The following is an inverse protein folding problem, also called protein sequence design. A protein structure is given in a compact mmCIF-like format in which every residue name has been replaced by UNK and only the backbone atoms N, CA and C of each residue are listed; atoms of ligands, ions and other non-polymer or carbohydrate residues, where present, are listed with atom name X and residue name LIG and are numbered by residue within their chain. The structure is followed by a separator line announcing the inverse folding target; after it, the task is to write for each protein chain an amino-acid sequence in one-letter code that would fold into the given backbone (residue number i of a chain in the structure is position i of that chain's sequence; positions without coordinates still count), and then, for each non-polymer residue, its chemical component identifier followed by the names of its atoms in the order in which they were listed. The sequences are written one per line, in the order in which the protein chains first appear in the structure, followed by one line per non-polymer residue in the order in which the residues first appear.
data_IF_379332029987
#
_entry.id   IF_379332029987
#
_cell.length_a   1.000
_cell.length_b   1.000
_cell.length_c   1.000
_cell.angle_alpha   90.00
_cell.angle_beta   90.00
_cell.angle_gamma   90.00
#
_symmetry.space_group_name_H-M   'P 1'
#
loop_
_entity.id
_entity.type
_entity.pdbx_description
1 polymer ?
#
# COMPACT_ATOMS: atom_id res chain seq x y z
N UNK A 1 11.92 16.13 -18.44
CA UNK A 1 12.51 16.58 -17.64
C UNK A 1 13.57 16.03 -16.75
N UNK A 2 14.27 15.30 -16.81
CA UNK A 2 15.31 14.68 -16.42
C UNK A 2 15.01 13.65 -14.89
N UNK A 3 13.68 12.94 -15.03
CA UNK A 3 13.03 12.04 -14.04
C UNK A 3 14.35 10.65 -14.68
N UNK A 4 14.79 9.87 -13.81
CA UNK A 4 15.38 8.90 -13.73
C UNK A 4 14.50 7.50 -14.08
N UNK A 5 13.46 7.80 -13.05
CA UNK A 5 12.69 6.83 -13.31
C UNK A 5 11.24 7.29 -12.66
N UNK A 6 9.55 6.91 -12.79
CA UNK A 6 8.79 7.07 -12.00
C UNK A 6 7.71 5.87 -11.38
N UNK A 7 7.42 6.35 -10.04
CA UNK A 7 6.98 5.59 -9.13
C UNK A 7 5.19 5.52 -9.55
N UNK A 8 4.49 4.56 -10.28
CA UNK A 8 3.04 4.57 -10.27
C UNK A 8 2.81 4.18 -8.98
N UNK A 9 2.29 4.78 -8.13
CA UNK A 9 1.58 4.54 -7.25
C UNK A 9 -0.07 3.87 -6.55
N UNK A 10 -0.49 3.08 -7.00
CA UNK A 10 -2.27 2.93 -6.70
C UNK A 10 -3.13 3.07 -5.59
N UNK A 11 -4.15 3.17 -5.93
CA UNK A 11 -5.08 3.67 -4.30
C UNK A 11 -5.39 2.74 -3.42
N UNK A 12 -4.29 1.11 -3.47
CA UNK A 12 -4.33 0.60 -2.79
C UNK A 12 -3.31 0.95 -1.59
N UNK A 13 -2.26 1.87 -2.21
CA UNK A 13 -1.35 2.24 -1.03
C UNK A 13 -1.94 2.72 0.50
N UNK A 14 -0.83 2.55 1.59
CA UNK A 14 -0.99 3.33 2.47
C UNK A 14 -0.72 4.97 2.51
N UNK A 15 -1.22 6.14 3.48
CA UNK A 15 -1.11 7.15 2.82
C UNK A 15 -2.11 8.12 1.91
N UNK A 16 -1.16 9.25 1.68
CA UNK A 16 -2.21 9.84 0.45
C UNK A 16 -2.49 8.91 -1.10
N UNK A 17 -3.52 8.94 -1.38
CA UNK A 17 -3.76 7.73 -2.38
C UNK A 17 -4.43 8.86 -3.70
N UNK A 18 -4.10 8.08 -4.75
CA UNK A 18 -5.04 8.45 -6.04
C UNK A 18 -6.39 7.44 -6.07
N UNK A 19 -6.99 7.41 -7.62
CA UNK A 19 -8.48 6.41 -7.57
C UNK A 19 -8.22 5.28 -8.46
N UNK A 20 -6.96 5.57 -9.24
CA UNK A 20 -6.66 4.61 -9.91
C UNK A 20 -6.07 3.63 -9.23
N UNK A 21 -6.26 2.33 -9.45
CA UNK A 21 -5.85 0.70 -8.81
C UNK A 21 -4.56 0.46 -9.54
N UNK A 22 -3.40 -0.20 -8.81
CA UNK A 22 -2.36 -0.78 -9.12
C UNK A 22 -2.74 -0.88 -10.38
N UNK A 23 -3.46 -2.39 -10.73
CA UNK A 23 -3.66 -3.09 -11.83
C UNK A 23 -3.82 -2.57 -12.94
N UNK A 24 -4.79 -1.02 -13.09
CA UNK A 24 -4.86 -0.13 -14.31
C UNK A 24 -4.21 1.21 -14.08
N UNK A 25 -3.26 1.32 -13.23
CA UNK A 25 -2.16 2.61 -13.37
C UNK A 25 -1.47 2.09 -14.33
N UNK A 26 -0.42 0.82 -13.26
CA UNK A 26 0.92 0.62 -13.73
C UNK A 26 1.00 0.47 -15.12
N UNK A 27 -0.01 -0.28 -16.21
CA UNK A 27 0.11 -0.58 -17.60
C UNK A 27 0.26 0.56 -18.48
N UNK A 28 -0.75 1.41 -17.93
CA UNK A 28 -1.18 2.88 -18.71
C UNK A 28 0.06 3.87 -18.30
N UNK A 29 0.83 3.88 -17.52
CA UNK A 29 2.15 4.62 -17.37
C UNK A 29 3.43 3.83 -17.87
N UNK A 30 3.45 2.66 -17.98
CA UNK A 30 3.99 2.12 -18.83
C UNK A 30 4.57 2.06 -19.96
N UNK A 31 3.02 2.58 -20.83
CA UNK A 31 2.51 2.56 -22.10
C UNK A 31 3.41 4.06 -22.89
N UNK A 32 3.44 4.78 -21.77
CA UNK A 32 3.48 6.72 -22.31
C UNK A 32 4.76 7.02 -21.24
N UNK A 33 5.43 6.27 -20.80
CA UNK A 33 7.00 6.84 -20.57
C UNK A 33 7.95 5.79 -20.86
N UNK A 34 9.01 6.47 -21.43
CA UNK A 34 10.46 5.50 -21.85
C UNK A 34 11.47 5.38 -20.75
N UNK A 35 10.94 6.10 -19.23
CA UNK A 35 12.19 5.77 -18.28
C UNK A 35 11.32 4.27 -17.20
N UNK A 36 11.97 4.02 -16.85
CA UNK A 36 11.97 3.22 -15.83
C UNK A 36 10.31 3.31 -14.98
N UNK A 37 9.47 2.33 -15.06
CA UNK A 37 8.29 2.16 -13.95
C UNK A 37 8.44 1.37 -13.21
N UNK A 38 8.08 2.23 -11.59
CA UNK A 38 7.80 1.38 -10.55
C UNK A 38 6.97 1.40 -9.91
N UNK A 39 6.34 -0.31 -9.56
CA UNK A 39 4.79 -0.20 -9.22
C UNK A 39 4.81 0.19 -7.50
N UNK A 40 3.69 0.70 -7.05
CA UNK A 40 3.31 0.94 -5.53
C UNK A 40 1.59 0.75 -5.00
N UNK A 41 1.55 0.45 -3.98
CA UNK A 41 0.30 0.38 -3.69
C UNK A 41 -0.43 -1.11 -4.09
N UNK A 42 -0.90 -1.53 -2.99
CA UNK A 42 -1.17 -3.10 -2.65
C UNK A 42 -0.15 -4.55 -3.46
N UNK A 43 1.18 -4.30 -2.58
CA UNK A 43 1.95 -4.68 -3.03
C UNK A 43 2.60 -5.45 -1.70
N UNK A 44 2.12 -7.19 -1.43
CA UNK A 44 2.46 -7.82 -0.26
C UNK A 44 3.58 -8.67 -0.14
N UNK A 45 3.85 -9.94 -0.80
CA UNK A 45 4.39 -10.88 -2.42
C UNK A 45 4.92 -10.95 -2.85
N UNK A 46 4.80 -11.90 -3.46
CA UNK A 46 5.57 -12.74 -4.49
C UNK A 46 4.24 -12.63 -5.45
N UNK A 47 3.48 -12.55 -5.36
CA UNK A 47 1.87 -13.04 -6.22
C UNK A 47 1.91 -11.11 -7.01
N UNK A 48 2.04 -10.47 -6.00
CA UNK A 48 1.49 -9.14 -6.57
C UNK A 48 2.83 -8.24 -6.98
N UNK A 49 4.20 -8.08 -6.69
CA UNK A 49 5.21 -8.62 -7.05
C UNK A 49 5.03 -8.79 -8.59
N UNK A 50 5.10 -10.37 -8.70
CA UNK A 50 5.19 -10.83 -10.40
C UNK A 50 3.61 -10.08 -11.06
N UNK A 51 2.48 -9.97 -10.26
CA UNK A 51 1.57 -9.33 -11.40
C UNK A 51 2.05 -8.15 -11.74
N UNK A 52 2.63 -6.66 -10.88
CA UNK A 52 3.17 -5.82 -11.39
C UNK A 52 4.04 -5.70 -12.44
N UNK A 53 4.94 -7.14 -12.22
CA UNK A 53 6.07 -6.99 -13.38
C UNK A 53 5.50 -7.16 -14.58
N UNK A 54 4.23 -8.39 -14.80
CA UNK A 54 3.58 -8.43 -15.85
C UNK A 54 2.81 -7.13 -16.54
N UNK A 55 2.44 -6.18 -16.14
CA UNK A 55 1.61 -5.47 -16.45
C UNK A 55 2.94 -3.99 -16.54
N UNK A 56 4.07 -4.51 -17.03
CA UNK A 56 5.29 -3.25 -17.62
C UNK A 56 6.07 -2.58 -16.76
N UNK A 57 5.82 -2.60 -15.22
CA UNK A 57 6.88 -2.46 -14.14
C UNK A 57 8.70 -2.96 -13.95
N UNK A 58 9.48 -2.22 -14.21
CA UNK A 58 10.98 -2.75 -14.10
C UNK A 58 11.00 -3.29 -12.40
N UNK A 59 10.13 -3.12 -11.76
CA UNK A 59 10.34 -3.01 -9.79
C UNK A 59 8.69 -2.74 -9.49
N UNK A 60 9.01 -2.67 -7.82
CA UNK A 60 8.48 -2.41 -6.89
C UNK A 60 8.51 -1.55 -5.70
N UNK A 61 7.49 -1.03 -5.23
CA UNK A 61 7.56 -0.11 -3.94
C UNK A 61 7.17 -0.47 -3.13
N UNK A 62 7.67 -1.03 -1.74
CA UNK A 62 6.65 -1.52 -0.68
C UNK A 62 6.56 -0.74 0.48
N UNK A 63 5.36 -0.39 1.07
CA UNK A 63 5.03 0.39 2.24
C UNK A 63 4.77 -0.16 3.76
N UNK A 64 3.83 -1.00 3.18
CA UNK A 64 2.80 -1.17 5.05
C UNK A 64 3.70 -2.51 5.36
N UNK A 65 3.89 -3.35 4.08
CA UNK A 65 4.76 -4.74 4.74
C UNK A 65 5.44 -4.34 5.61
N UNK A 66 6.83 -3.07 5.16
CA UNK A 66 7.98 -3.17 5.67
C UNK A 66 7.23 -2.52 6.92
N UNK A 67 6.26 -2.26 7.62
CA UNK A 67 6.31 -1.93 8.64
C UNK A 67 6.21 -2.92 9.70
N UNK A 68 6.33 -4.23 9.07
CA UNK A 68 6.36 -5.19 10.36
C UNK A 68 8.35 -5.83 10.84
N UNK A 69 8.81 -4.74 9.65
CA UNK A 69 10.12 -5.04 9.93
C UNK A 69 10.71 -4.70 11.78
N UNK A 70 11.14 -5.71 11.78
CA UNK A 70 12.14 -5.69 13.28
C UNK A 70 13.22 -4.29 13.46
N UNK A 71 13.67 -3.90 12.14
CA UNK A 71 14.69 -2.71 12.28
C UNK A 71 13.57 -1.26 12.14
N UNK A 72 12.02 -1.25 11.63
CA UNK A 72 11.21 -0.46 11.37
C UNK A 72 11.19 0.09 13.20
N UNK A 73 11.46 1.95 13.02
CA UNK A 73 11.87 2.28 14.38
C UNK A 73 10.07 2.75 14.75
N UNK A 74 8.82 2.44 14.17
CA UNK A 74 7.59 3.12 14.13
C UNK A 74 7.46 2.22 16.08
N UNK A 75 6.49 2.83 16.47
CA UNK A 75 6.24 2.34 18.15
C UNK A 75 5.36 0.88 17.77
N UNK A 76 5.78 -0.10 18.87
CA UNK A 76 5.30 -1.59 18.89
C UNK A 76 3.94 -1.15 18.34
N UNK A 77 2.74 -0.44 19.62
CA UNK A 77 1.53 -0.39 19.23
C UNK A 77 1.08 -0.40 17.72
N UNK A 78 1.83 0.41 17.40
CA UNK A 78 1.48 0.60 15.79
C UNK A 78 1.92 -0.83 14.99
N UNK A 79 2.62 -1.60 15.33
CA UNK A 79 3.15 -2.67 14.59
C UNK A 79 2.38 -3.75 14.73
N UNK A 80 2.00 -3.42 16.19
CA UNK A 80 0.69 -4.55 16.72
C UNK A 80 -0.62 -4.28 16.06
N UNK A 81 -1.44 -3.25 15.98
CA UNK A 81 -2.37 -2.75 15.26
C UNK A 81 -2.10 -3.61 13.40
N UNK A 82 -0.72 -3.61 13.05
CA UNK A 82 -0.62 -3.91 11.27
C UNK A 82 -0.68 -5.30 11.21
N UNK A 83 -0.29 -5.68 12.93
CA UNK A 83 -0.75 -7.36 12.95
C UNK A 83 -1.82 -7.73 13.05
N UNK A 84 -2.52 -7.54 13.48
CA UNK A 84 -4.39 -7.70 13.74
C UNK A 84 -5.23 -7.22 12.63
N UNK A 85 -4.53 -6.52 11.60
CA UNK A 85 -5.86 -6.05 10.57
C UNK A 85 -5.94 -6.86 9.72
N UNK A 86 -7.22 -6.78 9.61
CA UNK A 86 -7.65 -7.52 8.71
C UNK A 86 -8.18 -6.90 7.40
N UNK A 87 -8.82 -8.05 5.92
CA UNK A 87 -9.01 -7.71 4.66
C UNK A 87 -9.75 -6.04 4.94
N UNK A 88 -11.01 -5.86 5.20
CA UNK A 88 -11.79 -4.42 5.31
C UNK A 88 -11.19 -3.68 6.45
N UNK A 89 -9.71 -4.03 7.30
CA UNK A 89 -9.64 -2.70 8.40
C UNK A 89 -8.89 -1.25 7.51
N UNK A 90 -8.37 -1.22 6.35
CA UNK A 90 -8.38 0.16 6.04
C UNK A 90 -9.39 1.50 5.93
N UNK A 91 -9.45 2.73 5.76
CA UNK A 91 -10.41 3.36 5.17
C UNK A 91 -9.83 4.17 4.80
N UNK A 92 -10.54 5.28 3.71
CA UNK A 92 -9.71 6.78 3.16
C UNK A 92 -10.54 7.90 3.97
N UNK A 93 -9.63 8.92 4.46
CA UNK A 93 -10.60 10.20 4.91
C UNK A 93 -9.71 11.55 3.87
N UNK A 94 -10.51 12.12 4.08
CA UNK A 94 -10.32 13.16 3.44
C UNK A 94 -10.79 13.30 1.90
N UNK A 95 -11.48 13.05 1.24
CA UNK A 95 -11.96 12.51 -0.10
C UNK A 95 -12.30 13.73 -0.68
N UNK A 96 -13.57 14.21 -0.09
CA UNK A 96 -14.34 15.44 0.10
C UNK A 96 -13.78 16.38 0.19
N UNK A 97 -12.40 16.14 0.87
CA UNK A 97 -11.68 17.47 1.20
C UNK A 97 -10.17 17.83 0.01
N UNK A 98 -10.04 16.55 -0.89
CA UNK A 98 -9.37 16.40 -1.88
C UNK A 98 -8.05 16.59 -1.49
N UNK A 99 -8.09 15.81 -0.11
CA UNK A 99 -6.57 15.23 0.73
C UNK A 99 -6.85 13.92 0.74
N UNK A 100 -7.36 12.98 0.22
CA UNK A 100 -7.56 11.10 0.23
C UNK A 100 -6.39 10.71 1.05
N UNK A 101 -5.93 10.26 2.28
CA UNK A 101 -5.41 9.61 2.99
C UNK A 101 -5.86 8.18 3.47
N UNK A 102 -5.24 7.07 3.06
CA UNK A 102 -5.43 5.77 3.36
C UNK A 102 -5.17 5.18 5.01
N UNK A 103 -5.58 5.13 5.89
CA UNK A 103 -5.03 4.69 7.34
C UNK A 103 -5.96 3.32 7.79
N UNK A 104 -5.30 2.91 9.22
CA UNK A 104 -6.67 1.96 9.87
C UNK A 104 -7.65 2.41 10.37
N UNK A 105 -8.22 1.64 10.27
CA UNK A 105 -9.55 2.37 11.07
C UNK A 105 -9.37 2.31 12.79
N UNK A 106 -9.58 3.64 12.88
CA UNK A 106 -9.74 3.86 14.73
C UNK A 106 -10.86 4.73 14.59
N UNK A 107 -10.89 5.19 16.17
CA UNK A 107 -11.40 5.94 16.45
C UNK A 107 -10.93 7.24 16.00
N UNK A 108 -10.07 8.04 15.59
CA UNK A 108 -9.72 9.06 15.23
C UNK A 108 -10.33 9.39 13.88
N UNK A 109 -9.81 7.83 12.76
CA UNK A 109 -10.34 7.87 11.32
C UNK A 109 -11.99 8.07 11.45
N UNK A 110 -12.84 7.47 12.38
CA UNK A 110 -14.00 7.53 12.29
C UNK A 110 -14.85 8.46 12.84
N UNK A 111 -14.26 9.47 13.53
CA UNK A 111 -14.39 10.59 13.64
C UNK A 111 -14.38 11.89 12.64
N UNK A 112 -13.03 11.87 12.14
CA UNK A 112 -12.56 12.22 10.98
C UNK A 112 -13.76 11.99 9.69
N UNK A 113 -13.98 11.01 9.39
CA UNK A 113 -15.30 10.56 8.97
C UNK A 113 -16.51 11.18 9.47
N UNK A 114 -16.68 11.28 10.06
CA UNK A 114 -17.93 12.18 10.66
C UNK A 114 -18.18 13.74 10.68
N UNK A 115 -17.02 13.96 10.88
CA UNK A 115 -16.54 15.73 10.45
C UNK A 115 -17.24 16.38 9.14
N UNK A 116 -16.03 15.05 8.31
CA UNK A 116 -16.16 15.52 7.07
C UNK A 116 -17.48 15.31 6.47
N UNK A 117 -18.12 14.60 6.24
CA UNK A 117 -19.73 14.48 6.18
C UNK A 117 -20.70 14.74 6.94
N UNK A 118 -20.10 15.96 8.28
CA UNK A 118 -20.81 16.74 8.18
C UNK A 118 -20.51 18.26 8.02
N UNK A 119 -19.58 18.14 6.73
CA UNK A 119 -19.44 19.50 6.30
C UNK A 119 -18.40 20.02 7.01
N UNK A 120 -17.55 19.63 7.80
CA UNK A 120 -16.78 20.67 8.25
C UNK A 120 -15.63 20.64 7.31
N UNK A 121 -14.95 21.95 7.12
CA UNK A 121 -13.92 22.96 6.48
C UNK A 121 -12.62 21.98 6.28
N UNK A 122 -11.93 22.25 5.17
CA UNK A 122 -10.76 21.44 5.24
C UNK A 122 -9.82 21.67 6.60
N UNK A 123 -9.74 23.05 6.76
CA UNK A 123 -8.86 23.51 7.63
C UNK A 123 -9.11 22.89 9.15
N UNK A 124 -10.45 22.80 9.47
CA UNK A 124 -10.95 22.01 10.43
C UNK A 124 -10.49 21.03 10.20
N UNK A 125 -10.70 19.94 9.31
CA UNK A 125 -10.30 18.52 9.37
C UNK A 125 -8.64 18.67 9.56
N UNK A 126 -7.60 19.63 8.79
CA UNK A 126 -6.54 19.69 9.16
C UNK A 126 -5.86 19.78 10.51
N UNK A 127 -6.52 20.69 11.38
CA UNK A 127 -6.43 20.79 12.37
C UNK A 127 -6.91 20.07 13.77
N UNK A 128 -7.69 19.04 13.09
CA UNK A 128 -7.78 17.72 14.27
C UNK A 128 -6.82 17.01 14.10
N UNK A 129 -6.34 16.62 12.64
CA UNK A 129 -5.46 15.63 12.55
C UNK A 129 -3.49 16.07 12.75
N UNK A 130 -3.73 17.70 13.14
CA UNK A 130 -2.18 17.53 13.02
C UNK A 130 -1.20 16.95 14.17
N UNK A 131 -0.57 16.45 13.94
CA UNK A 131 0.60 15.48 14.79
C UNK A 131 0.06 14.25 14.97
N UNK A 132 -0.91 13.90 13.98
CA UNK A 132 -1.90 12.58 14.62
C UNK A 132 -0.97 11.26 13.86
N UNK A 133 0.06 11.68 12.87
CA UNK A 133 1.06 10.40 12.42
C UNK A 133 1.95 10.08 13.66
N UNK A 134 2.69 11.29 14.07
CA UNK A 134 3.21 11.53 15.31
C UNK A 134 3.23 10.96 16.21
N UNK A 135 1.82 11.15 16.26
CA UNK A 135 1.77 10.15 17.77
C UNK A 135 1.55 8.73 17.52
N UNK A 136 0.96 8.24 16.18
CA UNK A 136 1.13 7.29 16.13
C UNK A 136 2.29 6.48 16.13
N UNK A 137 3.69 7.15 15.29
CA UNK A 137 4.84 6.92 15.50
C UNK A 137 5.55 6.86 16.14
N UNK A 138 5.81 7.91 16.89
CA UNK A 138 6.27 7.69 18.43
C UNK A 138 5.89 7.72 19.28
N UNK A 139 4.65 8.04 19.67
CA UNK A 139 3.81 8.25 20.92
C UNK A 139 3.17 6.48 21.04
N UNK A 140 2.82 5.89 20.17
CA UNK A 140 1.90 4.58 19.87
C UNK A 140 1.06 4.74 20.30
N UNK A 141 0.06 5.56 19.79
CA UNK A 141 -1.72 6.10 20.47
C UNK A 141 -1.90 5.83 18.86
N UNK A 142 -2.59 4.50 19.22
CA UNK A 142 -3.08 3.86 18.05
C UNK A 142 -4.82 4.34 18.19
N UNK A 143 -5.57 5.15 19.16
CA UNK A 143 -6.90 5.60 19.25
C UNK A 143 -6.73 7.28 17.93
N UNK A 144 -6.05 8.06 18.62
CA UNK A 144 -6.29 9.35 18.52
C UNK A 144 -4.80 9.76 17.21
N UNK A 145 -3.88 8.92 16.68
CA UNK A 145 -2.90 8.42 15.78
C UNK A 145 -3.59 7.98 14.30
N UNK A 146 -3.09 8.72 13.16
CA UNK A 146 -2.90 8.33 12.07
C UNK A 146 -2.25 7.06 11.39
N UNK A 147 -3.01 6.17 11.67
CA UNK A 147 -1.83 4.47 11.57
C UNK A 147 -1.92 4.19 9.75
N UNK A 148 -1.07 4.73 9.20
CA UNK A 148 -1.35 5.21 7.51
C UNK A 148 -0.54 3.39 7.20
N UNK A 149 -1.37 2.74 6.33
CA UNK A 149 -1.78 1.74 6.03
C UNK A 149 -2.26 1.19 4.42
N UNK A 150 -1.55 0.37 3.70
CA UNK A 150 -2.84 0.09 2.16
C UNK A 150 -3.39 -1.09 2.67
N UNK A 151 -4.01 -1.32 1.78
CA UNK A 151 -5.01 -2.25 2.06
C UNK A 151 -4.82 -3.67 1.99
N UNK A 152 -3.03 -4.39 1.55
CA UNK A 152 -2.58 -5.24 2.24
C UNK A 152 -1.97 -5.26 3.94
N UNK A 153 -2.77 -4.44 4.56
CA UNK A 153 -2.21 -4.60 6.27
C UNK A 153 -2.50 -6.41 6.56
N UNK A 154 -3.70 -6.60 5.79
CA UNK A 154 -4.45 -7.71 6.44
C UNK A 154 -3.40 -8.94 5.55
N UNK A 155 -2.52 -8.94 5.39
CA UNK A 155 -1.91 -9.82 4.45
C UNK A 155 -0.59 -9.72 5.32
N UNK A 156 -0.44 -8.86 6.16
CA UNK A 156 1.06 -8.86 7.32
C UNK A 156 0.72 -9.90 8.64
N UNK A 157 1.46 -11.02 8.94
CA UNK A 157 1.16 -11.58 10.21
C UNK A 157 2.17 -11.87 10.89
N UNK A 158 3.43 -11.28 11.18
CA UNK A 158 4.20 -11.49 11.90
C UNK A 158 5.76 -10.63 11.67
N UNK A 159 6.15 -10.15 12.88
CA UNK A 159 7.10 -9.66 12.45
C UNK A 159 8.77 -10.31 11.85
N UNK A 160 9.23 -9.94 11.31
CA UNK A 160 10.39 -10.36 10.20
C UNK A 160 11.81 -8.83 10.25
N UNK A 161 12.81 -9.39 10.10
CA UNK A 161 13.89 -8.84 9.65
C UNK A 161 13.47 -8.51 8.24
N UNK A 162 14.17 -6.87 7.77
CA UNK A 162 14.26 -6.75 6.52
C UNK A 162 14.40 -7.39 5.33
N UNK A 163 15.58 -7.81 5.74
CA UNK A 163 16.31 -8.97 4.43
C UNK A 163 15.36 -10.07 4.16
N UNK A 164 14.71 -10.83 5.87
CA UNK A 164 13.56 -11.71 5.22
C UNK A 164 12.55 -11.77 4.85
N UNK A 165 12.09 -10.59 4.77
CA UNK A 165 10.76 -10.06 4.02
C UNK A 165 10.99 -9.71 2.68
N UNK A 166 12.16 -9.50 2.38
CA UNK A 166 12.43 -8.87 1.07
C UNK A 166 12.88 -11.02 0.43
N UNK A 167 13.79 -11.56 0.64
CA UNK A 167 13.67 -12.68 0.17
C UNK A 167 12.74 -13.57 0.34
N UNK A 168 11.86 -13.27 0.91
CA UNK A 168 10.63 -13.84 0.61
C UNK A 168 9.57 -13.39 -0.32
N UNK A 169 9.74 -11.95 -0.89
CA UNK A 169 9.14 -11.76 -2.14
C UNK A 169 9.62 -11.99 -2.91
N UNK A 170 10.70 -12.07 -3.61
CA UNK A 170 11.93 -12.15 -4.49
C UNK A 170 11.71 -13.85 -4.49
N UNK A 171 11.84 -14.63 -3.72
CA UNK A 171 11.35 -16.06 -3.91
C UNK A 171 10.35 -16.84 -4.07
N UNK A 172 8.79 -16.17 -3.74
CA UNK A 172 8.05 -16.23 -4.24
C UNK A 172 7.61 -16.01 -5.42
N UNK A 173 7.71 -14.33 -5.77
CA UNK A 173 7.83 -14.19 -6.97
C UNK A 173 8.59 -15.26 -8.51
N UNK A 174 9.64 -15.57 -8.16
CA UNK A 174 10.43 -16.58 -9.29
C UNK A 174 9.68 -17.75 -9.07
N UNK A 175 9.41 -18.42 -7.76
CA UNK A 175 8.42 -19.74 -8.15
C UNK A 175 7.57 -19.35 -8.72
N UNK A 176 6.49 -18.48 -8.44
CA UNK A 176 5.30 -18.51 -9.24
C UNK A 176 5.41 -18.11 -10.84
N UNK A 177 6.43 -17.16 -11.14
CA UNK A 177 6.69 -17.00 -12.28
C UNK A 177 6.90 -17.90 -13.03
N UNK A 178 7.79 -19.45 -12.47
CA UNK A 178 7.82 -21.00 -13.40
C UNK A 178 6.53 -21.75 -13.36
N UNK A 179 5.09 -21.22 -12.61
CA UNK A 179 4.41 -21.90 -12.24
C UNK A 179 3.21 -21.21 -13.28
N UNK A 180 3.35 -20.06 -13.27
CA UNK A 180 2.99 -19.09 -14.40
C UNK A 180 2.82 -19.28 -15.56
N UNK A 181 4.78 -20.14 -16.63
CA UNK A 181 4.44 -19.99 -17.44
C UNK A 181 3.64 -21.67 -18.03
N UNK A 182 3.70 -22.67 -17.24
CA UNK A 182 2.76 -24.01 -17.15
C UNK A 182 1.86 -23.82 -17.28
N UNK A 183 0.75 -23.21 -17.20
CA UNK A 183 -0.68 -22.45 -16.97
C UNK A 183 -1.45 -23.10 -17.60
N UNK A 184 -2.29 -24.03 -18.11
CA UNK A 184 -3.38 -24.22 -19.23
C UNK A 184 -3.90 -23.13 -19.92
N UNK A 185 -3.78 -22.55 -19.35
CA UNK A 185 -4.74 -20.92 -19.83
C UNK A 185 -3.86 -20.30 -20.72
N UNK A 186 -2.34 -20.40 -20.76
CA UNK A 186 -1.57 -19.63 -21.60
C UNK A 186 -0.83 -20.55 -22.59
N UNK A 187 -0.94 -22.03 -22.33
CA UNK A 187 -0.81 -23.11 -23.62
C UNK A 187 -1.32 -22.69 -24.32
N UNK A 188 -0.63 -22.14 -25.73
CA UNK A 188 -1.16 -22.15 -27.24
C UNK A 188 -1.53 -23.17 -27.56
N UNK A 189 -2.92 -23.36 -28.04
CA UNK A 189 -3.95 -24.51 -28.68
C UNK A 189 -3.34 -24.24 -30.07
N UNK A 190 -2.00 -25.24 -30.19
CA UNK A 190 -2.07 -25.88 -31.38
C UNK A 190 -3.35 -26.60 -32.31
N UNK A 191 -3.30 -25.64 -33.23
CA UNK A 191 -4.15 -26.37 -34.22
C UNK A 191 -5.77 -25.77 -33.71
N UNK A 192 -6.02 -24.35 -34.35
CA UNK A 192 -7.50 -24.25 -34.52
C UNK A 192 -7.99 -23.82 -35.94
#
# INVERSE_FOLDING_TARGET
QGAAAVIAEGGESGGHVGDLTTLALVPQVADVVSIPVIAAGGIADGRQMLAALALGACGVQIGTTLLRAAECPIHENYKAAILKAKDGDTTVTGRAAGAPVRLLKNPMAREYLRREKAGASLEELEHFTLGSLRRAVFDGDTRNGSLMAGQVAGMVHEILPVADILECLYSECRALAGVISGHPALETREGA
#
